data_IF_216691159428
#
_entry.id   IF_216691159428
#
_cell.length_a   1.000
_cell.length_b   1.000
_cell.length_c   1.000
_cell.angle_alpha   90.00
_cell.angle_beta   90.00
_cell.angle_gamma   90.00
#
_symmetry.space_group_name_H-M   'P 1'
#
loop_
_entity.id
_entity.type
_entity.pdbx_description
1 polymer ?
#
# COMPACT_ATOMS: atom_id res chain seq x y z
N UNK A 1 -9.05 -13.46 11.79
CA UNK A 1 -7.41 -12.43 11.20
C UNK A 1 -7.38 -12.11 10.08
N UNK A 2 -7.45 -12.92 9.33
CA UNK A 2 -7.20 -12.64 7.59
C UNK A 2 -8.35 -12.07 7.09
N UNK A 3 -9.21 -12.51 7.80
CA UNK A 3 -10.97 -10.90 7.22
C UNK A 3 -10.53 -9.67 7.72
N UNK A 4 -10.08 -9.47 8.87
CA UNK A 4 -9.58 -8.26 9.53
C UNK A 4 -8.50 -7.55 8.24
N UNK A 5 -7.51 -8.19 8.14
CA UNK A 5 -6.79 -7.36 7.34
C UNK A 5 -6.62 -7.34 6.03
N UNK A 6 -7.78 -8.41 5.28
CA UNK A 6 -8.48 -8.03 4.00
C UNK A 6 -9.48 -6.90 4.12
N UNK A 7 -10.03 -6.63 5.28
CA UNK A 7 -11.14 -5.71 5.40
C UNK A 7 -10.36 -4.14 5.27
N UNK A 8 -9.27 -4.06 6.27
CA UNK A 8 -8.30 -2.78 6.37
C UNK A 8 -8.00 -1.98 4.58
N UNK A 9 -8.05 -3.32 4.01
CA UNK A 9 -7.16 -2.69 2.43
C UNK A 9 -8.28 -1.74 2.18
N UNK A 10 -9.87 -1.40 2.33
CA UNK A 10 -10.84 -0.66 2.01
C UNK A 10 -10.08 0.73 2.37
N UNK A 11 -9.41 1.15 3.78
CA UNK A 11 -9.39 2.30 4.13
C UNK A 11 -7.95 2.74 3.18
N UNK A 12 -7.58 2.11 2.44
CA UNK A 12 -6.19 2.67 1.59
C UNK A 12 -7.12 3.59 0.57
N UNK A 13 -6.05 4.40 0.08
CA UNK A 13 -5.23 5.29 0.89
C UNK A 13 -6.12 6.41 1.65
N UNK A 14 -7.20 5.91 1.66
CA UNK A 14 -8.25 7.44 2.40
C UNK A 14 -7.93 7.48 3.67
N UNK A 15 -7.23 6.61 4.50
CA UNK A 15 -7.37 6.78 5.94
C UNK A 15 -5.54 7.17 6.63
N UNK A 16 -5.48 7.73 4.94
CA UNK A 16 -4.07 8.82 5.39
C UNK A 16 -4.57 9.72 6.56
N UNK A 17 -3.51 10.78 7.48
CA UNK A 17 -2.37 9.74 7.83
C UNK A 17 -2.51 8.88 8.56
N UNK A 18 -3.77 8.21 8.85
CA UNK A 18 -4.07 7.55 9.91
C UNK A 18 -3.68 5.50 9.37
N UNK A 19 -3.13 4.76 9.39
CA UNK A 19 -3.44 3.29 9.44
C UNK A 19 -4.30 3.04 8.83
N UNK A 20 -4.68 2.38 7.62
CA UNK A 20 -5.56 1.32 7.36
C UNK A 20 -5.84 0.16 8.24
N UNK A 21 -6.43 0.47 9.44
CA UNK A 21 -6.79 -0.85 9.83
C UNK A 21 -8.14 -1.56 10.01
N UNK A 22 -8.27 -3.03 10.32
CA UNK A 22 -9.69 -3.64 10.18
C UNK A 22 -9.98 -4.19 11.28
N UNK A 23 -10.93 -4.42 11.72
CA UNK A 23 -11.64 -4.98 13.13
C UNK A 23 -12.54 -5.64 12.68
N UNK A 24 -12.65 -7.08 13.40
CA UNK A 24 -13.96 -8.16 13.32
C UNK A 24 -14.36 -8.35 14.45
N UNK A 25 -15.70 -8.43 14.70
CA UNK A 25 -15.83 -9.25 16.00
C UNK A 25 -16.87 -10.26 15.88
N UNK A 26 -16.74 -10.97 16.53
CA UNK A 26 -16.89 -12.69 16.59
C UNK A 26 -17.93 -13.11 18.51
N UNK A 27 -18.80 -13.66 18.11
CA UNK A 27 -19.67 -14.17 19.16
C UNK A 27 -20.17 -15.17 18.55
N UNK A 28 -20.09 -16.16 19.43
CA UNK A 28 -20.64 -17.59 18.96
C UNK A 28 -20.42 -17.91 18.00
N UNK A 29 -18.91 -18.14 17.22
CA UNK A 29 -18.85 -18.35 15.73
C UNK A 29 -19.22 -17.34 14.92
N UNK A 30 -20.36 -16.49 15.22
CA UNK A 30 -20.73 -15.93 14.18
C UNK A 30 -20.04 -14.52 14.06
N UNK A 31 -19.94 -13.69 13.06
CA UNK A 31 -19.12 -12.61 12.72
C UNK A 31 -20.36 -11.34 13.18
N UNK A 32 -20.77 -10.54 14.52
CA UNK A 32 -21.52 -9.67 14.76
C UNK A 32 -21.22 -8.54 14.22
N UNK A 33 -19.94 -7.95 14.36
CA UNK A 33 -19.51 -6.81 13.64
C UNK A 33 -17.85 -6.61 12.86
N UNK A 34 -18.19 -5.63 11.79
CA UNK A 34 -16.88 -5.56 11.28
C UNK A 34 -16.54 -3.45 10.85
N UNK A 35 -15.88 -3.37 10.59
CA UNK A 35 -14.96 -1.63 10.48
C UNK A 35 -13.53 -2.11 10.10
N UNK A 36 -13.49 -1.10 9.61
CA UNK A 36 -12.08 -0.57 8.89
C UNK A 36 -12.26 1.14 9.23
N UNK A 37 -10.86 1.29 9.04
CA UNK A 37 -10.71 3.08 9.51
C UNK A 37 -10.91 3.94 8.40
N UNK A 38 -11.54 4.58 8.50
CA UNK A 38 -12.96 5.55 7.84
C UNK A 38 -11.57 6.40 6.82
N UNK A 39 -12.52 7.20 5.98
CA UNK A 39 -11.60 8.79 5.43
C UNK A 39 -11.44 9.31 6.61
N UNK A 40 -10.27 10.32 6.12
CA UNK A 40 -9.39 11.21 7.10
C UNK A 40 -8.51 10.28 8.03
N UNK A 41 -9.04 8.93 8.57
CA UNK A 41 -8.36 8.23 9.80
C UNK A 41 -9.16 8.43 10.71
N UNK A 42 -10.32 8.55 10.66
CA UNK A 42 -10.89 8.17 11.88
C UNK A 42 -12.82 8.70 11.41
N UNK A 43 -13.93 7.31 11.98
CA UNK A 43 -13.72 6.72 13.09
C UNK A 43 -12.56 5.39 12.52
N UNK A 44 -12.31 5.15 13.63
CA UNK A 44 -11.06 3.87 13.68
C UNK A 44 -11.97 2.80 13.60
N UNK A 45 -11.54 1.51 13.27
CA UNK A 45 -12.11 -0.10 12.66
C UNK A 45 -12.70 -0.36 13.79
N UNK A 46 -12.08 -0.56 14.84
CA UNK A 46 -12.85 -0.97 16.27
C UNK A 46 -14.24 -0.24 16.46
N UNK A 47 -14.02 1.40 16.53
CA UNK A 47 -15.17 1.72 16.52
C UNK A 47 -16.14 1.33 15.90
N UNK A 48 -15.86 1.76 14.57
CA UNK A 48 -16.97 0.70 13.04
C UNK A 48 -17.89 -0.59 13.94
N UNK A 49 -16.23 -1.38 13.84
CA UNK A 49 -17.32 -2.44 14.65
C UNK A 49 -18.00 -2.73 15.74
N UNK A 50 -17.52 -2.33 16.57
CA UNK A 50 -18.50 -1.62 17.58
C UNK A 50 -19.82 -1.61 17.21
N UNK A 51 -19.64 -0.48 16.51
CA UNK A 51 -20.83 0.24 16.49
C UNK A 51 -22.04 -0.86 15.53
N UNK A 52 -21.56 -1.89 14.78
CA UNK A 52 -22.40 -2.68 14.04
C UNK A 52 -22.34 -3.96 15.26
N UNK A 53 -22.15 -4.08 15.55
CA UNK A 53 -22.11 -5.06 17.08
C UNK A 53 -22.92 -5.04 18.18
N UNK A 54 -22.65 -3.81 18.33
CA UNK A 54 -23.96 -3.44 19.73
C UNK A 54 -23.83 -4.17 20.65
N UNK A 55 -25.04 -4.50 21.45
CA UNK A 55 -25.36 -5.26 22.20
C UNK A 55 -24.41 -6.66 22.02
N UNK A 56 -24.20 -6.77 21.18
CA UNK A 56 -23.72 -8.82 20.97
C UNK A 56 -22.14 -8.41 21.36
N UNK A 57 -21.22 -7.55 21.13
CA UNK A 57 -19.65 -7.48 21.16
C UNK A 57 -19.91 -7.74 23.07
N UNK A 58 -20.83 -7.84 23.69
CA UNK A 58 -20.35 -8.16 25.25
C UNK A 58 -19.88 -9.72 25.28
N UNK A 59 -18.84 -10.20 25.68
CA UNK A 59 -18.63 -11.53 25.94
C UNK A 59 -17.67 -11.71 24.11
N UNK A 60 -17.36 -11.04 23.67
CA UNK A 60 -17.42 -11.47 22.13
C UNK A 60 -15.86 -11.55 21.93
N UNK A 61 -15.33 -11.75 21.14
CA UNK A 61 -13.45 -11.91 20.80
C UNK A 61 -13.64 -10.53 19.08
N UNK A 62 -12.64 -9.88 19.78
CA UNK A 62 -12.08 -8.82 18.22
C UNK A 62 -11.44 -8.79 17.91
N UNK A 63 -10.96 -9.29 16.53
CA UNK A 63 -10.08 -9.36 15.73
C UNK A 63 -9.45 -7.96 15.15
N UNK A 64 -8.24 -7.53 15.51
CA UNK A 64 -7.94 -6.03 15.00
C UNK A 64 -6.35 -6.11 14.50
N UNK A 65 -6.09 -5.43 13.27
CA UNK A 65 -5.12 -5.71 12.08
C UNK A 65 -3.92 -5.08 12.91
N UNK A 66 -4.20 -3.93 13.83
CA UNK A 66 -3.23 -2.75 14.93
C UNK A 66 -3.29 -3.28 16.07
N UNK A 67 -2.53 -3.03 17.05
CA UNK A 67 -2.96 -2.58 18.11
C UNK A 67 -3.65 -1.52 18.35
N UNK A 68 -4.75 -1.63 19.42
CA UNK A 68 -5.64 -0.64 19.64
C UNK A 68 -5.05 0.49 20.54
N UNK A 69 -5.48 1.84 19.51
CA UNK A 69 -5.10 2.88 20.33
C UNK A 69 -5.18 2.80 21.39
N UNK A 70 -4.44 3.46 22.45
CA UNK A 70 -4.04 4.13 24.18
C UNK A 70 -3.93 5.31 24.23
N UNK A 71 -3.85 6.33 23.44
CA UNK A 71 -3.84 7.56 23.95
C UNK A 71 -4.98 8.33 23.74
N UNK A 72 -5.99 9.63 24.73
CA UNK A 72 -6.75 10.43 24.51
C UNK A 72 -6.48 11.58 23.23
N UNK A 73 -7.80 11.89 22.23
CA UNK A 73 -7.92 12.38 21.24
C UNK A 73 -8.60 13.35 21.30
N UNK A 74 -8.79 14.31 21.00
CA UNK A 74 -9.95 15.18 20.75
C UNK A 74 -10.52 14.66 19.55
N UNK A 75 -10.01 13.62 18.94
CA UNK A 75 -10.97 13.43 17.06
C UNK A 75 -11.73 12.33 18.05
N UNK A 76 -11.88 11.66 18.92
CA UNK A 76 -12.50 10.73 19.76
C UNK A 76 -12.02 9.70 20.62
N UNK A 77 -12.88 9.02 21.12
CA UNK A 77 -12.43 7.83 21.92
C UNK A 77 -11.35 6.75 21.50
N UNK A 78 -10.58 6.49 22.74
CA UNK A 78 -9.45 5.34 22.85
C UNK A 78 -10.04 4.16 22.39
N UNK A 79 -9.48 3.47 21.32
CA UNK A 79 -10.08 1.93 21.02
C UNK A 79 -10.16 1.07 22.23
N UNK A 80 -8.99 1.46 22.60
CA UNK A 80 -8.79 0.35 24.09
C UNK A 80 -9.70 0.85 24.91
N UNK A 81 -10.24 1.91 25.69
CA UNK A 81 -11.62 2.14 26.39
C UNK A 81 -12.49 1.68 25.89
N UNK A 82 -12.75 1.57 24.19
CA UNK A 82 -14.08 1.28 23.55
C UNK A 82 -14.36 0.02 23.92
N UNK A 83 -13.28 -0.77 23.80
CA UNK A 83 -13.35 -2.32 24.00
C UNK A 83 -13.41 -2.49 25.41
N UNK A 84 -12.71 -2.11 26.23
CA UNK A 84 -13.32 -2.25 27.13
C UNK A 84 -14.15 -2.14 28.11
N UNK A 85 -15.23 -0.82 27.41
CA UNK A 85 -16.53 -0.13 27.96
C UNK A 85 -17.44 -1.32 27.34
N UNK A 86 -17.31 -1.85 26.31
CA UNK A 86 -18.24 -2.78 25.34
C UNK A 86 -18.08 -3.87 26.21
N UNK A 87 -17.60 -4.45 27.08
CA UNK A 87 -17.34 -6.01 27.20
C UNK A 87 -16.93 -6.80 26.44
N UNK A 88 -15.70 -6.75 25.81
CA UNK A 88 -14.84 -7.48 25.04
C UNK A 88 -14.54 -8.27 26.12
N UNK A 89 -14.61 -9.98 26.00
CA UNK A 89 -13.64 -10.57 26.87
C UNK A 89 -12.29 -11.15 25.90
N UNK A 90 -12.35 -10.89 24.57
CA UNK A 90 -10.71 -11.58 24.40
C UNK A 90 -10.39 -10.59 22.94
N UNK A 91 -9.22 -9.79 23.00
CA UNK A 91 -8.98 -9.63 21.93
C UNK A 91 -7.58 -10.05 21.11
N UNK A 92 -7.71 -10.07 20.06
CA UNK A 92 -6.52 -10.99 18.91
C UNK A 92 -6.32 -9.59 18.23
N UNK A 93 -4.74 -9.26 18.38
CA UNK A 93 -3.86 -8.17 18.02
C UNK A 93 -2.73 -9.06 16.90
N UNK A 94 -3.09 -8.53 15.25
CA UNK A 94 -1.84 -8.86 13.92
C UNK A 94 -0.33 -8.07 14.54
N UNK A 95 -0.40 -7.32 15.07
CA UNK A 95 0.55 -6.43 15.05
C UNK A 95 0.45 -5.35 16.33
N UNK A 96 1.58 -5.27 17.07
CA UNK A 96 1.98 -3.90 17.74
C UNK A 96 1.96 -2.52 17.45
N UNK A 97 1.68 -1.88 17.73
CA UNK A 97 1.58 -0.37 17.59
C UNK A 97 3.07 0.04 17.65
N UNK A 98 3.97 0.52 16.05
CA UNK A 98 5.03 1.43 16.79
C UNK A 98 5.00 2.40 17.43
N UNK A 99 3.99 3.37 17.18
CA UNK A 99 3.55 4.70 17.50
C UNK A 99 3.76 4.70 19.07
N UNK A 100 4.78 5.71 19.31
CA UNK A 100 5.13 5.57 21.15
C UNK A 100 4.46 6.10 21.44
N UNK A 101 3.31 7.19 21.34
CA UNK A 101 1.99 6.50 22.07
C UNK A 101 1.09 5.88 22.42
N UNK A 102 1.25 4.65 21.30
CA UNK A 102 0.68 3.29 21.69
C UNK A 102 1.24 2.25 21.96
N UNK A 103 2.81 1.96 21.48
CA UNK A 103 3.37 0.89 21.94
C UNK A 103 3.24 0.04 23.07
N UNK A 104 2.63 -0.88 22.57
CA UNK A 104 1.97 -1.62 23.66
C UNK A 104 1.32 -1.30 25.09
N UNK A 105 1.02 -0.23 25.18
CA UNK A 105 -0.03 0.29 26.34
C UNK A 105 -1.06 0.00 26.16
N UNK A 106 -1.62 -0.29 25.14
CA UNK A 106 -2.88 -0.50 24.84
C UNK A 106 -3.11 -2.05 24.84
N UNK A 107 -2.41 -2.37 24.51
CA UNK A 107 -2.41 -4.37 25.28
C UNK A 107 -2.15 -4.82 26.67
N UNK A 108 -1.28 -4.03 27.07
CA UNK A 108 -0.96 -3.65 28.58
C UNK A 108 -2.27 -3.35 28.83
N UNK A 109 -2.99 -2.03 28.96
CA UNK A 109 -4.37 -1.60 29.09
C UNK A 109 -5.48 -2.78 29.15
N UNK A 110 -5.68 -3.74 28.27
CA UNK A 110 -6.74 -4.35 27.63
C UNK A 110 -6.20 -5.66 28.67
N UNK A 111 -5.14 -5.93 28.89
CA UNK A 111 -4.64 -6.84 29.98
C UNK A 111 -5.34 -6.95 31.15
N UNK A 112 -4.63 -5.49 31.65
CA UNK A 112 -4.95 -4.87 33.44
C UNK A 112 -6.29 -4.70 33.40
N UNK A 113 -7.29 -4.87 32.51
CA UNK A 113 -8.96 -4.62 32.26
C UNK A 113 -9.20 -5.73 32.61
N UNK A 114 -8.34 -7.62 32.36
CA UNK A 114 -8.91 -8.65 32.53
C UNK A 114 -9.32 -9.32 31.55
N UNK A 115 -8.95 -8.77 30.26
CA UNK A 115 -9.12 -9.15 28.87
C UNK A 115 -8.11 -10.09 28.37
N UNK A 116 -8.68 -10.98 28.02
CA UNK A 116 -7.50 -12.12 27.16
C UNK A 116 -6.99 -11.51 26.03
N UNK A 117 -5.56 -11.31 25.54
CA UNK A 117 -5.18 -10.97 24.83
C UNK A 117 -3.96 -11.79 24.07
N UNK A 118 -4.29 -11.93 22.60
CA UNK A 118 -3.56 -12.64 21.73
C UNK A 118 -2.69 -11.70 20.99
N UNK A 119 -1.46 -11.91 20.83
CA UNK A 119 -0.62 -10.96 19.48
C UNK A 119 -0.03 -11.67 18.76
N UNK A 120 0.25 -11.29 17.46
CA UNK A 120 1.44 -11.52 16.46
C UNK A 120 0.64 -12.69 15.42
N UNK A 121 -0.75 -12.88 15.25
CA UNK A 121 -1.95 -13.43 14.58
C UNK A 121 -1.45 -13.15 13.48
N UNK A 122 -0.89 -13.31 12.16
CA UNK A 122 -0.32 -12.61 11.01
C UNK A 122 -0.24 -11.34 10.61
N UNK A 123 0.95 -11.47 11.46
CA UNK A 123 1.80 -10.27 11.34
C UNK A 123 2.19 -9.72 10.59
N UNK A 124 3.06 -10.55 9.33
CA UNK A 124 3.48 -10.35 8.52
C UNK A 124 2.44 -9.39 7.32
N UNK A 125 1.54 -10.18 7.19
CA UNK A 125 0.09 -9.82 6.45
C UNK A 125 -0.30 -8.39 6.76
N UNK A 126 -0.66 -8.22 7.73
CA UNK A 126 -0.76 -7.48 8.50
C UNK A 126 0.17 -5.99 8.23
N UNK A 127 1.24 -6.13 8.48
CA UNK A 127 2.18 -4.83 8.14
C UNK A 127 2.57 -4.97 6.34
N UNK A 128 2.28 -5.93 5.81
CA UNK A 128 1.80 -6.02 4.16
C UNK A 128 0.78 -4.73 4.03
N UNK A 129 -0.49 -5.15 4.70
CA UNK A 129 -1.85 -4.41 4.23
C UNK A 129 -1.74 -3.26 4.73
N UNK A 130 -0.74 -2.80 5.52
CA UNK A 130 -0.37 -1.42 6.18
C UNK A 130 1.01 -0.74 5.52
N UNK A 131 1.49 -1.60 4.72
CA UNK A 131 2.60 -1.32 3.97
C UNK A 131 3.09 0.62 3.50
N UNK A 132 2.22 1.21 3.47
CA UNK A 132 2.47 2.60 3.25
C UNK A 132 2.73 3.55 4.74
N UNK A 133 1.96 2.94 5.18
CA UNK A 133 2.13 4.01 7.04
C UNK A 133 2.85 3.30 7.70
N UNK A 134 3.13 2.18 7.57
CA UNK A 134 4.25 1.43 8.18
C UNK A 134 5.67 1.50 8.09
N UNK A 135 5.87 1.80 6.66
CA UNK A 135 7.03 2.08 6.03
C UNK A 135 7.28 3.54 6.91
N UNK A 136 6.71 4.71 6.55
CA UNK A 136 6.45 6.06 7.24
C UNK A 136 6.60 5.82 8.74
N UNK A 137 6.00 5.19 9.41
CA UNK A 137 6.23 4.88 11.03
C UNK A 137 7.71 4.35 11.28
N UNK A 138 8.50 3.13 10.60
CA UNK A 138 9.11 2.64 11.10
C UNK A 138 10.57 2.84 10.28
N UNK A 139 10.13 3.48 8.55
CA UNK A 139 11.79 3.76 8.01
C UNK A 139 11.76 5.43 7.71
N UNK A 140 10.67 5.97 8.21
CA UNK A 140 10.58 7.49 7.95
C UNK A 140 10.59 8.04 6.71
N UNK A 141 9.93 6.97 5.47
CA UNK A 141 9.89 7.48 4.15
C UNK A 141 8.78 6.64 3.77
N UNK A 142 8.19 7.06 2.57
CA UNK A 142 7.20 6.64 1.80
C UNK A 142 7.33 5.28 1.01
N UNK A 143 6.32 4.77 0.87
CA UNK A 143 6.62 2.82 0.68
C UNK A 143 6.39 3.44 -1.36
N UNK A 144 7.63 3.06 -2.07
CA UNK A 144 7.06 2.99 -3.48
C UNK A 144 6.88 1.71 -4.32
N UNK A 145 5.69 1.64 -5.29
CA UNK A 145 5.47 0.92 -5.95
C UNK A 145 5.91 1.07 -6.99
N UNK A 146 6.98 0.40 -7.96
CA UNK A 146 7.19 0.29 -9.49
C UNK A 146 6.53 -0.92 -9.86
N UNK A 147 5.84 0.22 -10.87
CA UNK A 147 4.77 -0.51 -11.84
C UNK A 147 5.23 -1.03 -13.16
N UNK A 148 5.82 -1.89 -14.08
CA UNK A 148 6.03 -2.44 -15.18
C UNK A 148 5.01 -3.40 -16.03
N UNK A 149 4.75 -2.70 -17.09
CA UNK A 149 4.00 -3.16 -18.43
C UNK A 149 5.44 -3.69 -19.54
N UNK A 150 5.09 -5.20 -19.55
CA UNK A 150 6.16 -5.66 -20.82
C UNK A 150 5.99 -6.67 -21.41
N UNK A 151 6.60 -6.49 -22.47
CA UNK A 151 6.32 -7.97 -23.31
C UNK A 151 7.02 -8.87 -23.02
N UNK A 152 6.87 -10.52 -23.26
CA UNK A 152 7.79 -11.28 -22.45
C UNK A 152 8.53 -11.90 -22.70
N UNK A 153 9.66 -10.36 -23.73
CA UNK A 153 11.55 -10.39 -23.86
C UNK A 153 12.10 -8.84 -22.91
N UNK A 154 11.06 -8.48 -22.16
CA UNK A 154 11.27 -7.24 -21.43
C UNK A 154 10.91 -5.70 -22.09
N UNK A 155 10.90 -5.54 -23.08
CA UNK A 155 10.20 -4.56 -24.17
C UNK A 155 8.83 -3.75 -23.44
N UNK A 156 8.94 -2.39 -23.41
CA UNK A 156 8.22 -1.41 -22.98
C UNK A 156 7.64 -0.12 -24.18
N UNK A 157 8.46 -0.69 -25.47
CA UNK A 157 8.02 0.25 -26.53
C UNK A 157 8.52 -0.92 -27.53
N UNK A 158 8.61 -0.79 -28.77
CA UNK A 158 9.08 -1.27 -30.30
C UNK A 158 10.61 0.27 -30.47
N UNK A 159 11.20 0.27 -31.27
CA UNK A 159 12.81 0.74 -31.47
C UNK A 159 12.37 2.23 -31.25
N UNK A 160 11.28 2.58 -32.53
CA UNK A 160 10.55 3.64 -32.73
C UNK A 160 10.16 4.59 -31.36
N UNK A 161 9.35 3.94 -30.21
CA UNK A 161 9.14 4.32 -29.12
C UNK A 161 7.82 4.15 -29.04
N UNK A 162 7.19 3.24 -30.16
CA UNK A 162 5.29 3.09 -30.76
C UNK A 162 5.33 1.92 -29.17
N UNK A 163 4.32 2.19 -28.25
CA UNK A 163 4.17 1.38 -27.23
C UNK A 163 2.37 1.18 -26.63
N UNK A 164 1.65 1.30 -27.28
CA UNK A 164 0.32 1.32 -27.26
C UNK A 164 -0.18 0.53 -28.50
N UNK A 165 -0.79 -0.49 -27.96
CA UNK A 165 -1.02 -1.56 -26.18
C UNK A 165 -0.16 -2.56 -26.59
N UNK A 166 1.12 -2.58 -25.50
CA UNK A 166 1.42 -3.47 -25.07
C UNK A 166 0.49 -4.69 -24.29
N UNK A 167 0.10 -4.27 -23.63
CA UNK A 167 -1.01 -4.95 -22.26
C UNK A 167 -2.43 -4.77 -22.90
N UNK A 168 -3.06 -5.87 -22.06
CA UNK A 168 -4.75 -5.91 -22.68
C UNK A 168 -5.32 -5.29 -21.25
N UNK A 169 -7.00 -5.26 -21.58
CA UNK A 169 -7.83 -4.10 -21.00
C UNK A 169 -7.76 -4.45 -19.78
N UNK A 170 -7.98 -5.62 -19.07
CA UNK A 170 -8.03 -6.00 -17.69
C UNK A 170 -6.84 -5.85 -17.32
N UNK A 171 -5.34 -5.81 -17.61
CA UNK A 171 -3.94 -4.93 -16.80
C UNK A 171 -4.55 -3.77 -17.01
N UNK A 172 -4.86 -3.10 -18.12
CA UNK A 172 -4.72 -1.85 -18.02
C UNK A 172 -5.95 -0.84 -17.01
N UNK A 173 -6.96 -1.81 -16.81
CA UNK A 173 -7.80 -2.02 -15.80
C UNK A 173 -7.51 -1.81 -14.31
N UNK A 174 -6.59 -3.27 -14.07
CA UNK A 174 -5.96 -3.05 -12.62
C UNK A 174 -4.66 -2.22 -12.21
N UNK A 175 -4.39 -1.76 -13.58
CA UNK A 175 -3.46 -0.55 -13.63
C UNK A 175 -4.10 0.93 -12.95
N UNK A 176 -5.29 1.07 -13.22
CA UNK A 176 -6.72 2.03 -12.54
C UNK A 176 -6.59 1.80 -11.18
N UNK A 177 -6.75 0.58 -10.55
CA UNK A 177 -7.43 -0.18 -9.62
C UNK A 177 -5.60 0.47 -8.73
N UNK A 178 -4.35 -0.01 -9.14
CA UNK A 178 -3.19 0.63 -8.94
C UNK A 178 -3.53 2.03 -8.17
N UNK A 179 -3.69 3.26 -9.04
CA UNK A 179 -3.65 4.15 -9.11
C UNK A 179 -4.50 4.94 -7.88
N UNK A 180 -5.80 4.16 -8.23
CA UNK A 180 -6.89 4.52 -7.04
C UNK A 180 -6.04 4.12 -5.37
N UNK A 181 -5.31 3.51 -5.66
CA UNK A 181 -4.59 2.96 -4.01
C UNK A 181 -3.51 3.71 -3.61
N UNK A 182 -2.77 4.26 -4.70
CA UNK A 182 -1.70 5.33 -4.33
C UNK A 182 -2.26 6.87 -3.74
N UNK A 183 -1.52 7.42 -2.83
CA UNK A 183 -1.41 9.17 -2.46
C UNK A 183 -0.71 9.73 -3.80
N UNK A 184 -0.04 9.61 -4.61
CA UNK A 184 0.96 10.05 -5.71
C UNK A 184 1.41 8.69 -6.67
N UNK A 185 1.04 9.47 -7.96
CA UNK A 185 1.39 8.84 -8.73
C UNK A 185 3.19 9.31 -9.49
N UNK A 186 4.37 8.85 -9.85
CA UNK A 186 5.18 9.16 -10.57
C UNK A 186 5.40 8.57 -11.62
N UNK A 187 5.82 10.01 -12.87
CA UNK A 187 6.40 9.30 -14.19
C UNK A 187 7.74 10.26 -13.85
N UNK A 188 8.90 9.90 -15.04
CA UNK A 188 10.25 11.05 -15.70
C UNK A 188 9.24 11.90 -16.55
N UNK A 189 10.43 12.84 -16.70
CA UNK A 189 10.44 13.58 -17.72
C UNK A 189 10.04 12.97 -19.05
N UNK A 190 10.97 11.79 -19.73
CA UNK A 190 11.17 11.57 -20.89
C UNK A 190 9.26 10.45 -21.39
N UNK A 191 8.63 10.52 -20.08
CA UNK A 191 7.31 10.05 -20.39
C UNK A 191 6.17 10.96 -20.37
N UNK A 192 6.46 12.01 -19.38
CA UNK A 192 5.56 13.03 -19.40
C UNK A 192 5.35 13.71 -21.15
N UNK A 193 6.55 14.38 -21.71
CA UNK A 193 6.81 14.88 -22.60
C UNK A 193 7.05 14.00 -24.11
N UNK A 194 6.77 12.55 -23.95
CA UNK A 194 6.28 11.54 -24.85
C UNK A 194 5.09 11.34 -24.61
N UNK A 195 3.99 11.37 -23.82
CA UNK A 195 2.78 10.37 -23.59
C UNK A 195 2.01 11.51 -23.32
N UNK A 196 2.33 12.75 -22.99
CA UNK A 196 1.52 13.42 -21.87
C UNK A 196 0.14 12.88 -21.33
N UNK A 197 0.71 12.03 -20.56
CA UNK A 197 -0.52 11.49 -19.65
C UNK A 197 -1.12 12.22 -18.83
N UNK A 198 -2.36 11.69 -18.65
CA UNK A 198 -3.44 12.28 -17.82
C UNK A 198 -3.04 11.50 -16.34
N UNK A 199 -2.53 10.40 -15.92
CA UNK A 199 -2.22 9.70 -14.46
C UNK A 199 -3.19 9.39 -13.68
N UNK A 200 -4.96 10.11 -14.05
CA UNK A 200 -5.92 10.14 -13.92
C UNK A 200 -6.63 8.35 -13.41
N UNK A 201 -7.28 8.34 -12.50
CA UNK A 201 -8.31 6.62 -12.22
C UNK A 201 -9.34 6.88 -13.24
N UNK A 202 -9.60 6.02 -14.09
CA UNK A 202 -10.84 5.93 -14.86
C UNK A 202 -11.85 4.56 -14.83
N UNK A 203 -12.09 4.03 -13.55
CA UNK A 203 -12.51 3.08 -13.09
C UNK A 203 -14.28 4.02 -12.75
N UNK A 204 -15.14 3.36 -13.28
CA UNK A 204 -16.46 3.56 -12.39
C UNK A 204 -16.74 3.86 -10.92
N UNK A 205 -17.00 5.00 -10.47
CA UNK A 205 -17.32 5.23 -9.14
C UNK A 205 -15.76 5.28 -8.10
N UNK A 206 -14.42 5.21 -8.98
CA UNK A 206 -13.15 5.48 -8.29
C UNK A 206 -12.37 6.61 -9.05
N UNK A 207 -13.00 7.80 -9.86
CA UNK A 207 -12.46 8.33 -9.98
C UNK A 207 -11.68 10.24 -9.39
N UNK A 208 -12.57 10.30 -8.48
CA UNK A 208 -12.12 10.98 -6.87
C UNK A 208 -11.30 10.52 -6.19
N UNK A 209 -10.71 9.55 -6.54
CA UNK A 209 -9.09 8.57 -6.35
C UNK A 209 -8.12 8.90 -7.22
N UNK A 210 -8.38 9.90 -7.81
CA UNK A 210 -6.89 9.96 -8.51
C UNK A 210 -5.66 10.42 -8.04
N UNK A 211 -4.62 9.94 -8.27
CA UNK A 211 -3.61 10.41 -7.06
C UNK A 211 -3.09 11.44 -7.90
N UNK A 212 -2.07 12.52 -6.64
CA UNK A 212 -1.19 13.51 -7.17
C UNK A 212 -0.17 13.52 -7.78
N UNK A 213 -0.11 14.28 -9.06
CA UNK A 213 1.06 13.86 -9.94
C UNK A 213 2.69 14.34 -9.48
N UNK A 214 3.58 13.68 -9.57
CA UNK A 214 4.56 14.06 -9.49
C UNK A 214 5.42 13.53 -10.88
N UNK A 215 7.01 14.40 -10.80
CA UNK A 215 7.19 14.06 -11.81
C UNK A 215 8.81 13.73 -11.18
N UNK A 216 9.94 13.09 -11.94
CA UNK A 216 10.98 13.26 -11.85
C UNK A 216 11.82 13.61 -12.36
N UNK A 217 12.09 14.91 -11.87
CA UNK A 217 13.14 15.86 -12.78
C UNK A 217 13.80 17.02 -11.74
N UNK A 218 15.03 17.35 -12.47
CA UNK A 218 15.74 18.33 -11.93
C UNK A 218 15.12 20.14 -12.31
N UNK A 219 14.60 20.19 -13.29
CA UNK A 219 14.09 20.90 -13.74
C UNK A 219 12.34 21.42 -13.54
N UNK A 220 11.68 22.56 -13.40
CA UNK A 220 10.38 22.86 -13.36
C UNK A 220 9.32 21.88 -13.60
N UNK A 221 8.47 21.57 -12.54
CA UNK A 221 6.77 20.79 -13.43
C UNK A 221 5.99 21.83 -13.52
N UNK A 222 5.41 20.83 -14.83
CA UNK A 222 4.36 22.03 -15.14
C UNK A 222 3.03 22.13 -14.36
N UNK A 223 1.85 23.22 -14.18
CA UNK A 223 1.13 23.00 -13.45
C UNK A 223 0.28 22.09 -13.58
N UNK A 224 -0.34 22.04 -11.80
CA UNK A 224 -0.52 20.56 -10.99
C UNK A 224 -0.04 19.44 -11.21
N UNK A 225 1.45 19.85 -10.98
CA UNK A 225 2.31 18.52 -10.74
C UNK A 225 3.16 18.79 -9.52
N UNK A 226 3.94 18.49 -8.98
CA UNK A 226 5.05 18.52 -8.08
C UNK A 226 6.07 17.74 -9.08
N UNK A 227 7.49 18.60 -8.98
CA UNK A 227 8.77 17.99 -8.84
C UNK A 227 9.48 17.49 -7.66
N UNK A 228 10.22 16.35 -8.52
CA UNK A 228 10.95 15.44 -7.29
C UNK A 228 12.04 15.36 -7.84
N UNK A 229 13.24 15.79 -7.24
CA UNK A 229 14.55 16.00 -8.16
C UNK A 229 15.38 14.93 -7.78
N UNK A 230 14.78 13.89 -6.97
CA UNK A 230 15.52 12.25 -7.06
C UNK A 230 14.58 11.61 -6.35
N UNK A 231 14.88 9.80 -6.40
CA UNK A 231 14.36 8.80 -5.39
C UNK A 231 14.15 9.19 -3.95
N UNK A 232 14.99 9.63 -3.34
CA UNK A 232 15.15 10.05 -2.23
C UNK A 232 14.43 11.44 -1.37
N UNK A 233 13.91 12.44 -2.64
CA UNK A 233 13.85 13.09 -2.22
C UNK A 233 12.03 13.16 -1.78
N UNK A 234 11.56 11.87 -1.92
CA UNK A 234 10.24 11.79 -1.86
C UNK A 234 10.07 11.77 -0.57
N UNK A 235 11.12 11.46 0.43
CA UNK A 235 11.31 11.55 2.12
C UNK A 235 10.66 12.71 2.19
N UNK A 236 10.65 14.20 1.82
CA UNK A 236 10.37 15.05 2.13
C UNK A 236 8.76 15.99 1.69
N UNK A 237 7.76 14.49 1.14
CA UNK A 237 7.01 14.80 0.81
C UNK A 237 6.05 15.14 1.95
N UNK A 238 5.31 16.10 2.46
CA UNK A 238 3.93 16.06 3.39
C UNK A 238 3.12 15.15 2.98
N UNK A 239 2.59 14.36 3.66
CA UNK A 239 1.43 13.58 3.57
C UNK A 239 1.51 12.68 2.44
N UNK A 240 2.66 11.84 1.67
CA UNK A 240 2.55 11.14 0.84
C UNK A 240 3.36 9.82 1.63
N UNK A 241 2.39 8.91 1.96
CA UNK A 241 2.93 7.58 2.36
C UNK A 241 2.92 6.57 1.44
N UNK A 242 2.15 6.68 0.14
CA UNK A 242 2.48 5.70 -1.20
C UNK A 242 2.68 6.63 -2.51
N UNK A 243 3.76 6.14 -3.05
CA UNK A 243 3.79 6.46 -4.43
C UNK A 243 4.16 5.10 -5.45
N UNK A 244 3.17 5.18 -6.57
CA UNK A 244 3.23 4.83 -7.82
C UNK A 244 4.18 4.84 -8.77
N UNK A 245 5.45 4.52 -8.69
CA UNK A 245 6.22 4.32 -9.77
C UNK A 245 5.42 4.23 -11.59
N UNK A 246 5.21 5.09 -12.46
CA UNK A 246 4.72 4.36 -13.27
C UNK A 246 5.74 4.91 -15.04
N UNK A 247 5.75 4.05 -15.35
CA UNK A 247 6.63 4.88 -16.78
C UNK A 247 8.02 5.03 -17.09
N UNK A 248 8.30 4.88 -18.05
CA UNK A 248 9.91 5.41 -18.49
C UNK A 248 10.98 4.66 -17.58
N UNK A 249 11.65 3.59 -18.76
CA UNK A 249 12.79 3.07 -18.29
C UNK A 249 13.84 3.93 -17.52
N UNK A 250 13.99 5.26 -17.65
CA UNK A 250 14.92 5.68 -16.67
C UNK A 250 14.48 5.95 -15.71
N UNK A 251 13.14 6.53 -15.04
CA UNK A 251 12.22 6.39 -14.22
C UNK A 251 12.55 5.02 -13.19
N UNK A 252 11.91 3.74 -13.63
CA UNK A 252 12.27 2.72 -13.15
C UNK A 252 13.32 2.70 -12.84
N UNK A 253 14.62 2.79 -13.72
CA UNK A 253 15.93 2.40 -13.48
C UNK A 253 16.68 3.41 -12.28
N UNK A 254 16.14 4.83 -11.83
CA UNK A 254 16.56 5.46 -10.81
C UNK A 254 16.32 5.04 -9.64
N UNK A 255 15.14 4.57 -9.71
CA UNK A 255 13.96 4.08 -7.83
C UNK A 255 14.91 2.94 -8.01
N UNK A 256 15.17 1.83 -8.80
CA UNK A 256 15.90 0.43 -8.57
C UNK A 256 17.46 0.75 -7.95
N UNK A 257 18.01 1.74 -8.57
CA UNK A 257 20.07 1.89 -8.98
C UNK A 257 19.69 2.55 -7.07
N UNK A 258 18.97 3.57 -6.83
CA UNK A 258 18.82 4.38 -5.19
C UNK A 258 17.88 3.34 -4.38
N UNK A 259 18.08 1.57 -4.73
CA UNK A 259 17.40 1.18 -3.77
C UNK A 259 16.07 1.71 -3.06
N UNK A 260 15.51 2.43 -3.86
CA UNK A 260 14.28 2.72 -3.20
C UNK A 260 12.60 2.53 -3.99
N UNK A 261 13.08 1.45 -4.50
CA UNK A 261 11.52 0.63 -4.61
C UNK A 261 11.33 -0.56 -3.71
N UNK A 262 10.33 -0.59 -3.02
CA UNK A 262 9.83 -1.61 -1.76
C UNK A 262 8.47 -2.44 -2.58
N UNK A 263 8.17 -2.58 -3.37
CA UNK A 263 7.15 -3.37 -4.60
C UNK A 263 6.96 -3.35 -5.72
N UNK A 264 7.26 -4.61 -6.30
CA UNK A 264 7.05 -4.70 -8.39
C UNK A 264 6.07 -5.21 -8.48
N UNK A 265 5.20 -4.46 -9.31
CA UNK A 265 4.38 -4.95 -10.02
C UNK A 265 4.23 -4.93 -11.36
N UNK A 266 4.94 -6.36 -11.73
CA UNK A 266 5.05 -6.54 -13.44
C UNK A 266 4.15 -7.29 -13.85
N UNK A 267 3.90 -6.78 -15.47
CA UNK A 267 3.01 -7.51 -16.28
C UNK A 267 3.20 -7.63 -17.15
N UNK A 268 3.13 -8.81 -17.89
CA UNK A 268 3.56 -9.34 -19.22
C UNK A 268 2.51 -9.64 -20.24
N UNK A 269 2.82 -8.68 -20.83
CA UNK A 269 1.87 -9.61 -22.27
C UNK A 269 2.06 -10.36 -22.60
N UNK A 270 1.59 -11.35 -23.38
CA UNK A 270 1.70 -12.92 -24.66
C UNK A 270 2.34 -11.79 -25.57
N UNK A 271 3.41 -11.37 -25.52
CA UNK A 271 4.14 -11.13 -27.13
C UNK A 271 5.15 -10.99 -27.01
N UNK A 272 6.20 -10.65 -28.18
CA UNK A 272 7.71 -10.73 -28.26
C UNK A 272 7.85 -9.20 -29.09
N UNK A 273 8.58 -9.03 -28.79
CA UNK A 273 9.23 -7.45 -29.47
C UNK A 273 10.61 -7.34 -30.17
N UNK A 274 11.38 -7.87 -29.72
CA UNK A 274 12.65 -8.04 -30.35
C UNK A 274 13.69 -6.84 -29.74
N UNK A 275 14.19 -6.19 -30.64
CA UNK A 275 15.12 -5.37 -30.09
C UNK A 275 14.06 -3.65 -30.05
N UNK A 276 12.99 -3.63 -29.27
CA UNK A 276 12.58 -3.03 -28.57
C UNK A 276 13.20 -1.95 -27.42
N UNK A 277 12.53 -1.07 -26.65
CA UNK A 277 12.93 -0.72 -25.70
C UNK A 277 12.96 -0.94 -24.54
N UNK A 278 14.49 -1.40 -23.87
CA UNK A 278 13.75 -2.72 -22.65
C UNK A 278 13.06 -1.88 -21.50
N UNK A 279 12.97 -2.17 -20.54
CA UNK A 279 11.74 -1.79 -19.24
C UNK A 279 12.81 -0.93 -18.47
N UNK A 280 14.31 -1.26 -18.36
CA UNK A 280 15.31 -0.78 -17.55
C UNK A 280 15.92 -0.42 -18.68
N UNK A 281 16.76 0.73 -17.89
CA UNK A 281 18.29 1.30 -18.25
C UNK A 281 19.14 0.53 -17.27
N UNK A 282 20.35 1.38 -17.49
CA UNK A 282 21.68 0.98 -16.72
C UNK A 282 20.87 1.78 -15.49
N UNK A 283 21.76 0.53 -13.94
CA UNK A 283 21.67 0.59 -13.10
C UNK A 283 22.68 0.52 -12.06
N UNK A 284 23.67 0.54 -12.91
CA UNK A 284 25.30 0.17 -12.32
C UNK A 284 25.32 -1.05 -11.34
N UNK A 285 24.83 -2.52 -11.66
CA UNK A 285 25.57 -3.95 -11.51
C UNK A 285 26.39 -3.95 -12.03
N UNK A 286 27.64 -4.03 -11.32
CA UNK A 286 28.89 -4.59 -11.65
C UNK A 286 29.10 -6.20 -11.86
N UNK A 287 27.91 -6.78 -10.60
CA UNK A 287 28.81 -8.29 -10.46
C UNK A 287 27.40 -8.91 -10.75
N UNK A 288 27.03 -9.81 -11.10
CA UNK A 288 25.40 -10.63 -11.15
C UNK A 288 25.35 -11.37 -9.65
N UNK A 289 25.85 -11.20 -8.46
CA UNK A 289 26.11 -12.30 -7.39
C UNK A 289 24.88 -11.00 -6.73
N UNK A 290 25.21 -9.53 -6.70
CA UNK A 290 24.52 -8.54 -6.71
C UNK A 290 22.82 -8.28 -6.42
N UNK A 291 22.81 -8.92 -8.08
CA UNK A 291 21.31 -9.18 -8.35
C UNK A 291 20.61 -10.11 -7.43
N UNK A 292 20.70 -10.87 -6.59
CA UNK A 292 20.37 -12.40 -6.31
C UNK A 292 19.53 -12.18 -5.13
N UNK A 293 18.38 -12.48 -4.80
CA UNK A 293 18.00 -12.43 -2.95
C UNK A 293 17.50 -11.13 -2.97
N UNK A 294 17.42 -10.24 -3.89
CA UNK A 294 16.28 -8.88 -3.78
C UNK A 294 14.99 -9.07 -3.82
N UNK A 295 14.61 -9.97 -4.21
CA UNK A 295 12.97 -9.85 -4.41
C UNK A 295 12.48 -11.20 -4.08
N UNK A 296 11.35 -11.09 -3.41
CA UNK A 296 10.49 -12.71 -3.18
C UNK A 296 8.99 -12.10 -4.44
N UNK A 297 8.75 -13.47 -4.74
CA UNK A 297 7.23 -12.60 -5.22
C UNK A 297 6.12 -13.68 -4.39
N UNK A 298 5.40 -12.38 -3.94
CA UNK A 298 3.85 -12.45 -3.06
C UNK A 298 3.30 -12.77 -3.98
N UNK A 299 2.75 -12.62 -4.92
CA UNK A 299 1.27 -12.77 -5.61
C UNK A 299 1.82 -13.04 -7.42
N UNK A 300 1.14 -13.93 -7.61
CA UNK A 300 0.94 -14.15 -8.73
C UNK A 300 -0.24 -14.28 -9.50
N UNK A 301 -1.27 -13.48 -11.02
CA UNK A 301 -2.50 -13.32 -10.69
C UNK A 301 -2.37 -13.24 -12.71
N UNK A 302 -3.06 -14.24 -13.07
CA UNK A 302 -3.59 -14.05 -14.95
C UNK A 302 -4.95 -12.63 -14.92
N UNK A 303 -4.05 -11.73 -15.82
CA UNK A 303 -5.53 -10.80 -16.02
C UNK A 303 -5.94 -10.99 -17.45
N UNK A 304 -6.68 -11.33 -17.92
CA UNK A 304 -7.14 -11.76 -19.11
C UNK A 304 -5.88 -12.50 -19.54
N UNK A 305 -5.44 -11.74 -20.77
CA UNK A 305 -4.47 -12.82 -21.57
C UNK A 305 -2.56 -12.52 -20.65
N UNK A 306 -2.93 -11.00 -20.01
CA UNK A 306 -1.07 -10.66 -19.57
C UNK A 306 -1.20 -11.52 -17.83
N UNK A 307 -0.18 -12.00 -17.43
CA UNK A 307 0.25 -12.38 -16.41
C UNK A 307 0.63 -11.27 -15.54
N UNK A 308 -0.01 -10.78 -14.49
CA UNK A 308 0.99 -10.05 -13.15
C UNK A 308 1.50 -11.14 -12.02
N UNK A 309 2.74 -10.79 -11.90
CA UNK A 309 3.56 -10.77 -11.13
C UNK A 309 4.31 -9.95 -9.71
N UNK A 310 3.63 -9.75 -8.40
CA UNK A 310 4.15 -9.20 -7.59
C UNK A 310 5.45 -9.33 -6.51
N UNK A 311 6.28 -9.01 -6.43
CA UNK A 311 7.23 -8.57 -5.80
C UNK A 311 7.64 -7.94 -4.66
N UNK A 312 7.99 -8.01 -3.33
CA UNK A 312 8.54 -7.24 -2.46
C UNK A 312 10.16 -7.53 -2.04
N UNK A 313 10.34 -6.31 -2.10
CA UNK A 313 11.80 -6.16 -2.18
C UNK A 313 12.37 -6.61 -0.50
N UNK A 314 13.10 -7.33 -0.85
CA UNK A 314 13.71 -8.35 0.38
C UNK A 314 14.91 -7.14 1.28
N UNK A 315 14.47 -6.31 2.26
CA UNK A 315 15.36 -6.00 2.97
C UNK A 315 15.69 -6.37 4.48
N UNK A 316 17.39 -6.61 4.82
CA UNK A 316 17.60 -7.02 5.68
C UNK A 316 16.85 -6.33 6.98
N UNK A 317 16.02 -6.56 7.92
CA UNK A 317 15.46 -6.12 9.72
C UNK A 317 14.69 -4.59 9.13
#
# INVERSE_FOLDING_TARGET
MAVAIALSERGRPASAPNPNVGCVIISEGRVVGRGWTQNGGRPHAEAMALAAADDAARGATAYVSLEPCAHASPRGNCCTDALIAAGIARVVVAVQDPDPRTNGAGIARLRAAGLEVIEGVLAADARAAMAPWWSRATRGRAFVTLKLATSLDGCIALADGTSRWITGDRARAHGHLERARHQAILVGRGTLDADAPKLDVRLAGLEQRSPQRLLLTRGAAPEGWTAVASPESLDSLVGVDSVLVEGGAGAASAFLAADRADRLLLYRAPILIGGGRPALGDMGLTDLADAHGRWRRTDSRQLGSDQLDVYERVREG
#
